data_IF_663254438518
#
_entry.id   IF_663254438518
#
_cell.length_a   1.000
_cell.length_b   1.000
_cell.length_c   1.000
_cell.angle_alpha   90.00
_cell.angle_beta   90.00
_cell.angle_gamma   90.00
#
_symmetry.space_group_name_H-M   'P 1'
#
loop_
_entity.id
_entity.type
_entity.pdbx_description
1 polymer ?
#
# COMPACT_ATOMS: atom_id res chain seq x y z
N UNK A 1 -7.51 5.36 -77.61
CA UNK A 1 -7.66 4.16 -76.12
C UNK A 1 -7.96 5.17 -74.81
N UNK A 2 -9.02 5.15 -74.30
CA UNK A 2 -9.57 4.70 -73.00
C UNK A 2 -9.06 5.28 -71.62
N UNK A 3 -10.31 5.24 -70.95
CA UNK A 3 -11.78 5.10 -71.24
C UNK A 3 -11.98 5.88 -69.56
N UNK A 4 -13.33 6.22 -69.64
CA UNK A 4 -13.97 6.55 -68.60
C UNK A 4 -14.17 6.49 -67.03
N UNK A 5 -13.99 7.54 -66.05
CA UNK A 5 -14.93 6.70 -65.06
C UNK A 5 -15.19 8.10 -64.06
N UNK A 6 -16.40 8.94 -63.82
CA UNK A 6 -17.24 9.00 -62.82
C UNK A 6 -16.32 9.29 -60.80
N UNK A 7 -17.53 10.44 -61.38
CA UNK A 7 -17.61 10.75 -59.55
C UNK A 7 -18.48 10.01 -58.90
N UNK A 8 -17.53 9.66 -57.58
CA UNK A 8 -17.95 8.65 -56.99
C UNK A 8 -17.77 8.64 -55.05
N UNK A 9 -18.31 10.03 -54.41
CA UNK A 9 -18.02 9.93 -52.96
C UNK A 9 -18.53 8.65 -52.29
N UNK A 10 -17.88 8.18 -51.60
CA UNK A 10 -18.27 6.86 -50.39
C UNK A 10 -18.59 8.05 -49.07
N UNK A 11 -19.79 6.98 -48.50
CA UNK A 11 -19.95 7.90 -47.40
C UNK A 11 -19.26 7.78 -45.99
N UNK A 12 -19.43 9.48 -45.54
CA UNK A 12 -19.12 9.50 -44.33
C UNK A 12 -19.47 8.71 -43.19
N UNK A 13 -18.40 7.32 -42.43
CA UNK A 13 -18.55 6.50 -41.48
C UNK A 13 -18.53 7.02 -40.26
N UNK A 14 -18.96 7.18 -39.50
CA UNK A 14 -18.90 7.83 -38.50
C UNK A 14 -18.20 7.34 -37.10
N UNK A 15 -17.88 8.08 -35.58
CA UNK A 15 -16.42 7.43 -34.96
C UNK A 15 -17.70 5.81 -34.66
N UNK A 16 -17.01 4.71 -35.17
CA UNK A 16 -17.30 3.39 -34.44
C UNK A 16 -17.29 3.39 -32.73
N UNK A 17 -17.96 2.90 -32.47
CA UNK A 17 -18.31 2.89 -30.84
C UNK A 17 -16.99 1.73 -30.80
N UNK A 18 -16.23 1.90 -29.97
CA UNK A 18 -15.00 1.01 -29.92
C UNK A 18 -16.13 -0.14 -28.74
N UNK A 19 -15.80 -1.28 -28.98
CA UNK A 19 -16.76 -2.50 -28.33
C UNK A 19 -15.92 -2.52 -26.84
N UNK A 20 -16.91 -3.01 -25.84
CA UNK A 20 -16.47 -3.41 -24.58
C UNK A 20 -15.99 -4.80 -24.63
N UNK A 21 -14.99 -4.87 -24.48
CA UNK A 21 -14.06 -5.82 -23.90
C UNK A 21 -13.42 -5.98 -22.78
N UNK A 22 -13.28 -6.77 -21.59
CA UNK A 22 -12.43 -6.77 -20.49
C UNK A 22 -12.66 -5.82 -18.98
N UNK A 23 -13.12 -7.34 -18.63
CA UNK A 23 -12.91 -7.96 -17.20
C UNK A 23 -12.59 -6.87 -16.09
N UNK A 24 -13.51 -6.78 -15.18
CA UNK A 24 -13.18 -6.03 -14.16
C UNK A 24 -11.93 -6.36 -13.30
N UNK A 25 -10.60 -6.40 -13.43
CA UNK A 25 -9.52 -6.31 -12.56
C UNK A 25 -10.01 -5.74 -11.26
N UNK A 26 -10.75 -6.61 -10.52
CA UNK A 26 -10.33 -6.01 -9.70
C UNK A 26 -9.13 -5.27 -8.72
N UNK A 27 -9.87 -3.98 -8.28
CA UNK A 27 -8.52 -3.31 -6.93
C UNK A 27 -8.07 -4.21 -6.10
N UNK A 28 -7.03 -4.69 -6.48
CA UNK A 28 -6.40 -5.85 -4.61
C UNK A 28 -6.77 -4.71 -3.46
N UNK A 29 -7.89 -5.13 -2.42
CA UNK A 29 -7.89 -4.79 -1.06
C UNK A 29 -6.80 -5.71 -0.83
N UNK A 30 -5.65 -5.10 0.02
CA UNK A 30 -5.06 -5.87 1.29
C UNK A 30 -6.38 -6.05 1.90
N UNK A 31 -6.68 -7.15 1.90
CA UNK A 31 -7.64 -7.76 3.07
C UNK A 31 -6.65 -8.00 3.97
N UNK A 32 -7.66 -8.13 5.35
CA UNK A 32 -6.47 -8.20 6.14
C UNK A 32 -6.01 -9.68 6.03
N UNK A 33 -4.72 -10.06 5.53
CA UNK A 33 -3.75 -11.17 5.83
C UNK A 33 -3.91 -11.76 7.13
N UNK A 34 -4.87 -12.53 7.58
CA UNK A 34 -5.06 -13.49 8.90
C UNK A 34 -3.64 -13.90 9.15
N UNK A 35 -2.71 -13.92 10.14
CA UNK A 35 -1.65 -14.69 10.67
C UNK A 35 -1.83 -15.85 10.94
N UNK A 36 -2.08 -16.80 10.48
CA UNK A 36 -1.83 -18.06 10.14
C UNK A 36 -0.01 -17.99 9.98
N UNK A 37 0.74 -17.80 11.13
CA UNK A 37 1.79 -18.28 11.32
C UNK A 37 1.96 -18.46 12.61
N UNK A 38 2.65 -20.20 12.84
CA UNK A 38 3.23 -20.25 13.65
C UNK A 38 4.94 -20.25 13.32
N UNK A 39 5.16 -19.31 13.91
CA UNK A 39 6.57 -18.36 13.66
C UNK A 39 6.90 -16.87 14.15
N UNK A 40 5.87 -16.30 14.77
CA UNK A 40 6.09 -15.02 15.40
C UNK A 40 6.95 -15.00 16.34
N UNK A 41 8.14 -13.83 15.79
CA UNK A 41 8.76 -13.61 16.78
C UNK A 41 8.83 -13.75 18.34
N UNK A 42 9.64 -13.70 19.01
CA UNK A 42 9.37 -14.06 20.48
C UNK A 42 9.92 -12.79 20.91
N UNK A 43 8.84 -12.28 21.21
CA UNK A 43 9.06 -10.74 22.10
C UNK A 43 9.53 -10.87 23.83
N UNK A 44 10.60 -10.29 23.98
CA UNK A 44 11.59 -10.21 25.06
C UNK A 44 10.39 -9.35 26.10
N UNK A 45 10.81 -9.37 27.40
CA UNK A 45 9.76 -9.12 28.70
C UNK A 45 9.58 -7.31 28.27
N UNK A 46 10.62 -6.71 28.32
CA UNK A 46 10.71 -5.57 27.63
C UNK A 46 9.75 -4.88 26.17
N UNK A 47 10.13 -5.31 25.18
CA UNK A 47 9.59 -5.63 24.08
C UNK A 47 7.76 -5.87 24.02
N UNK A 48 7.59 -6.96 25.24
CA UNK A 48 5.91 -7.23 25.49
C UNK A 48 5.75 -6.09 26.59
N UNK A 49 6.45 -5.43 27.00
CA UNK A 49 5.66 -4.17 27.70
C UNK A 49 5.68 -2.92 26.99
N UNK A 50 6.47 -2.86 25.76
CA UNK A 50 6.11 -1.92 24.91
C UNK A 50 5.21 -2.11 23.97
N UNK A 51 5.03 -3.48 24.07
CA UNK A 51 3.53 -3.90 22.78
C UNK A 51 2.37 -3.37 23.27
N UNK A 52 2.30 -3.48 24.91
CA UNK A 52 1.12 -3.48 25.81
C UNK A 52 0.97 -1.79 25.69
N UNK A 53 1.52 -1.46 26.40
CA UNK A 53 1.33 0.22 26.20
C UNK A 53 0.99 0.62 25.10
N UNK A 54 1.78 0.14 23.65
CA UNK A 54 1.21 0.44 22.41
C UNK A 54 0.08 0.20 21.86
N UNK A 55 -0.72 -0.96 22.68
CA UNK A 55 -2.22 -1.60 22.34
C UNK A 55 -3.30 -0.97 23.23
N UNK A 56 -2.97 -0.06 23.95
CA UNK A 56 -3.23 0.78 25.05
C UNK A 56 -3.61 2.07 24.46
N UNK A 57 -2.76 2.60 23.58
CA UNK A 57 -2.96 3.42 22.79
C UNK A 57 -2.03 4.77 23.64
N UNK A 58 -1.07 4.40 24.13
CA UNK A 58 -0.25 5.34 24.76
C UNK A 58 0.81 5.82 23.70
N UNK A 59 1.93 7.28 23.80
CA UNK A 59 2.54 7.54 23.23
C UNK A 59 3.58 6.83 23.24
N UNK A 60 4.35 6.34 22.19
CA UNK A 60 5.65 5.36 22.52
C UNK A 60 6.70 6.08 21.26
N UNK A 61 7.94 5.92 22.31
CA UNK A 61 8.86 6.32 21.13
C UNK A 61 10.36 4.84 21.69
N UNK A 62 10.38 4.26 20.58
CA UNK A 62 10.86 3.10 20.24
C UNK A 62 12.68 3.35 20.17
N UNK A 63 13.28 3.25 20.75
CA UNK A 63 15.04 3.30 20.76
C UNK A 63 15.66 1.86 21.12
N UNK A 64 17.18 1.84 21.04
CA UNK A 64 17.57 1.10 21.04
C UNK A 64 18.80 0.65 19.61
N UNK A 65 19.80 0.38 20.28
CA UNK A 65 20.94 -0.20 19.27
C UNK A 65 20.47 -0.73 18.08
N UNK A 66 21.50 -1.00 17.38
CA UNK A 66 21.14 -2.20 15.67
C UNK A 66 21.12 -3.13 16.34
N UNK A 67 20.31 -3.92 15.72
CA UNK A 67 19.85 -5.50 15.85
C UNK A 67 19.09 -6.09 17.14
N UNK A 68 18.45 -4.49 17.85
CA UNK A 68 17.81 -5.00 18.38
C UNK A 68 16.33 -5.57 18.50
N UNK A 69 16.00 -5.50 17.30
CA UNK A 69 14.41 -6.22 16.72
C UNK A 69 13.33 -4.94 16.80
N UNK A 70 13.83 -3.68 17.12
CA UNK A 70 12.77 -2.27 17.11
C UNK A 70 11.31 -2.58 15.92
N UNK A 71 12.10 -2.74 14.50
CA UNK A 71 11.65 -3.32 13.20
C UNK A 71 10.57 -3.96 13.91
N UNK A 72 11.08 -5.00 14.13
CA UNK A 72 10.09 -6.38 14.49
C UNK A 72 9.02 -6.24 15.47
N UNK A 73 9.16 -5.74 16.64
CA UNK A 73 8.43 -4.96 17.59
C UNK A 73 7.34 -4.20 16.88
N UNK A 74 7.44 -3.16 15.86
CA UNK A 74 6.87 -2.57 15.49
C UNK A 74 5.79 -3.01 14.76
N UNK A 75 6.48 -4.30 13.94
CA UNK A 75 5.42 -4.92 12.71
C UNK A 75 4.45 -6.21 13.56
N UNK A 76 4.77 -6.29 14.63
CA UNK A 76 3.77 -7.02 15.31
C UNK A 76 2.28 -5.50 16.22
N UNK A 77 3.13 -4.54 16.74
CA UNK A 77 2.08 -3.26 17.15
C UNK A 77 1.13 -3.03 15.69
N UNK A 78 1.63 -3.20 14.49
CA UNK A 78 0.76 -2.87 13.53
C UNK A 78 -0.16 -3.89 13.05
N UNK A 79 0.32 -4.95 13.47
CA UNK A 79 -0.51 -6.32 12.97
C UNK A 79 -1.94 -6.40 14.00
N UNK A 80 -1.72 -6.45 15.53
CA UNK A 80 -2.25 -6.71 16.38
C UNK A 80 -3.22 -5.23 16.00
N UNK A 81 -2.80 -4.04 15.96
CA UNK A 81 -3.73 -2.91 15.81
C UNK A 81 -4.60 -2.71 14.45
N UNK A 82 -4.29 -3.62 13.71
CA UNK A 82 -5.32 -3.87 12.40
C UNK A 82 -6.15 -5.02 12.61
N UNK A 83 -5.36 -6.43 13.47
CA UNK A 83 -6.59 -6.89 13.82
C UNK A 83 -7.45 -6.13 14.50
N UNK A 84 -7.27 -5.42 15.31
CA UNK A 84 -8.40 -4.53 15.94
C UNK A 84 -9.18 -3.54 14.89
N UNK A 85 -9.11 -3.95 13.55
CA UNK A 85 -9.87 -2.87 12.92
C UNK A 85 -9.42 -1.39 13.49
N UNK A 86 -7.91 -1.15 13.60
CA UNK A 86 -7.80 0.44 14.06
C UNK A 86 -7.47 0.71 12.88
N UNK A 87 -7.39 1.76 12.00
CA UNK A 87 -6.82 2.67 10.99
C UNK A 87 -4.99 2.59 11.56
N UNK A 88 -4.45 2.47 11.18
CA UNK A 88 -2.77 2.61 10.95
C UNK A 88 -2.11 3.08 9.98
N UNK A 89 -1.77 4.63 10.10
CA UNK A 89 -0.67 4.68 9.37
C UNK A 89 0.91 4.44 9.63
N UNK A 90 1.34 4.03 8.38
CA UNK A 90 2.55 3.97 9.28
C UNK A 90 3.92 4.73 8.28
N UNK A 91 4.39 5.42 8.74
CA UNK A 91 5.33 6.73 8.01
C UNK A 91 6.47 6.39 8.63
N UNK A 92 7.57 6.84 7.27
CA UNK A 92 9.27 6.89 7.66
C UNK A 92 9.45 8.17 6.65
N UNK A 93 10.72 8.60 6.99
CA UNK A 93 11.45 9.98 6.48
C UNK A 93 11.67 9.60 5.29
N UNK A 94 12.34 8.56 4.79
CA UNK A 94 12.90 8.03 3.85
C UNK A 94 12.08 6.99 3.20
N UNK A 95 12.02 6.40 1.68
CA UNK A 95 11.61 5.51 0.83
C UNK A 95 12.03 4.07 1.44
N UNK A 96 12.99 4.14 1.31
CA UNK A 96 13.72 2.67 1.72
C UNK A 96 13.25 2.07 3.27
N UNK A 97 13.15 3.42 4.07
CA UNK A 97 12.76 2.88 5.54
C UNK A 97 11.12 2.92 5.49
N UNK A 98 10.91 3.53 4.49
CA UNK A 98 9.22 3.02 4.46
C UNK A 98 9.12 1.20 3.76
N UNK A 99 9.52 1.24 2.80
CA UNK A 99 9.26 0.30 2.34
C UNK A 99 9.77 -1.01 3.32
N UNK A 100 10.82 -0.93 4.28
CA UNK A 100 10.93 -1.92 5.18
C UNK A 100 10.01 -2.08 6.31
N UNK A 101 9.08 -1.33 6.46
CA UNK A 101 8.05 -1.19 7.88
C UNK A 101 6.54 -1.25 6.93
N UNK A 102 6.71 -1.42 5.67
CA UNK A 102 5.14 -1.44 4.93
C UNK A 102 4.14 -0.21 4.79
N UNK A 103 5.01 0.28 5.02
CA UNK A 103 4.16 2.18 5.19
C UNK A 103 4.65 2.90 3.78
N UNK A 104 4.55 4.78 4.24
CA UNK A 104 4.94 5.49 3.11
C UNK A 104 5.81 6.35 3.63
N UNK A 105 6.00 7.13 2.78
CA UNK A 105 6.89 8.51 3.27
C UNK A 105 5.86 10.04 4.09
N UNK A 106 6.44 10.60 5.02
CA UNK A 106 5.87 11.42 5.37
C UNK A 106 5.43 12.74 4.61
N UNK A 107 6.44 12.94 3.30
CA UNK A 107 6.08 13.76 2.34
C UNK A 107 4.97 13.05 1.55
N UNK A 108 4.95 11.50 1.37
CA UNK A 108 3.47 11.15 0.34
C UNK A 108 2.54 11.53 1.10
N UNK A 109 2.68 11.20 2.17
CA UNK A 109 1.24 10.73 3.22
C UNK A 109 0.46 12.21 3.27
N UNK A 110 1.45 13.52 3.72
CA UNK A 110 0.75 14.59 3.89
C UNK A 110 0.65 15.27 2.75
N UNK A 111 0.93 15.21 1.29
CA UNK A 111 0.75 15.33 0.29
C UNK A 111 1.71 16.49 -0.46
N UNK A 112 2.65 16.98 0.62
CA UNK A 112 3.34 17.74 -0.09
C UNK A 112 4.70 17.25 -0.55
N UNK A 113 4.73 16.17 -1.50
CA UNK A 113 5.82 15.89 -2.39
C UNK A 113 5.69 16.94 -3.18
N UNK A 114 6.84 16.91 -3.66
CA UNK A 114 7.46 17.77 -5.43
C UNK A 114 6.51 16.96 -6.19
N UNK A 115 6.30 18.42 -7.10
CA UNK A 115 5.54 17.54 -8.57
C UNK A 115 5.90 16.77 -9.65
N UNK A 116 5.76 15.87 -9.81
CA UNK A 116 6.42 14.79 -10.96
C UNK A 116 6.39 15.57 -12.48
#
# INVERSE_FOLDING_TARGET
TGHDRRAHTPPVRGPTVGQSLGSSSSVPSPGPKAPTQPGAPRLNAEQMAAFDLALQGDNLFLTGAAGTGKSVLLRQIIDALRHRRKEVAVLAPTGIAADNVGGTTVHSWAGCGVPK
#
